data_IF_462176877387
#
_entry.id   IF_462176877387
#
_cell.length_a   1.000
_cell.length_b   1.000
_cell.length_c   1.000
_cell.angle_alpha   90.00
_cell.angle_beta   90.00
_cell.angle_gamma   90.00
#
_symmetry.space_group_name_H-M   'P 1'
#
loop_
_entity.id
_entity.type
_entity.pdbx_description
1 polymer ?
#
# COMPACT_ATOMS: atom_id res chain seq x y z
N UNK A 1 6.40 -11.67 13.40
CA UNK A 1 6.87 -10.38 13.32
C UNK A 1 6.03 -10.28 14.37
N UNK A 2 6.38 -8.62 15.03
CA UNK A 2 5.15 -8.04 15.77
C UNK A 2 4.57 -6.94 14.86
N UNK A 3 3.31 -6.72 15.24
CA UNK A 3 2.81 -5.75 14.74
C UNK A 3 3.25 -4.94 14.43
N UNK A 4 3.84 -4.06 15.22
CA UNK A 4 5.13 -2.61 15.13
C UNK A 4 6.14 -3.12 13.61
N UNK A 5 6.48 -4.24 13.50
CA UNK A 5 7.25 -4.70 12.50
C UNK A 5 6.72 -4.50 11.40
N UNK A 6 5.33 -5.14 11.12
CA UNK A 6 4.72 -5.57 9.91
C UNK A 6 4.20 -4.03 9.40
N UNK A 7 3.81 -2.72 10.63
CA UNK A 7 3.15 -1.60 9.63
C UNK A 7 4.16 -0.75 9.39
N UNK A 8 5.28 -0.85 10.18
CA UNK A 8 6.49 -0.08 9.41
C UNK A 8 7.03 -0.30 8.11
N UNK A 9 6.93 -2.06 7.57
CA UNK A 9 6.88 -2.67 6.27
C UNK A 9 6.06 -2.54 5.48
N UNK A 10 4.96 -1.73 5.74
CA UNK A 10 3.59 -2.05 4.90
C UNK A 10 3.67 -1.73 3.84
N UNK A 11 4.01 -0.26 3.27
CA UNK A 11 4.49 0.70 2.19
C UNK A 11 5.55 -0.36 1.38
N UNK A 12 6.78 -1.14 1.70
CA UNK A 12 7.43 -1.63 1.24
C UNK A 12 6.87 -3.27 0.56
N UNK A 13 6.06 -3.82 1.34
CA UNK A 13 4.96 -4.43 1.05
C UNK A 13 3.99 -4.42 0.06
N UNK A 14 3.53 -3.23 0.07
CA UNK A 14 3.03 -2.89 -1.05
C UNK A 14 3.50 -2.50 -2.22
N UNK A 15 4.63 -2.08 -2.31
CA UNK A 15 5.76 -1.77 -3.08
C UNK A 15 6.68 -3.22 -3.84
N UNK A 16 6.46 -4.18 -3.26
CA UNK A 16 6.58 -5.06 -3.68
C UNK A 16 8.24 -5.18 -3.90
N UNK A 17 8.70 -5.09 -2.78
CA UNK A 17 10.25 -4.27 -2.37
C UNK A 17 11.08 -5.04 -1.16
N UNK A 18 10.04 -6.27 -0.89
CA UNK A 18 10.89 -7.02 0.27
C UNK A 18 11.37 -7.99 -0.21
N UNK A 19 12.02 -8.56 0.44
CA UNK A 19 12.79 -9.87 0.27
C UNK A 19 11.78 -11.15 0.30
N UNK A 20 11.75 -12.32 -0.35
CA UNK A 20 10.97 -13.51 -0.28
C UNK A 20 10.55 -14.06 0.80
N UNK A 21 11.38 -14.07 1.75
CA UNK A 21 11.39 -14.23 3.12
C UNK A 21 10.85 -13.37 4.19
N UNK A 22 10.88 -12.61 4.03
CA UNK A 22 10.13 -11.24 4.88
C UNK A 22 8.44 -11.09 4.23
N UNK A 23 8.18 -11.00 3.16
CA UNK A 23 6.74 -10.99 2.52
C UNK A 23 6.29 -12.00 2.47
N UNK A 24 6.74 -13.13 2.98
CA UNK A 24 6.33 -14.71 3.48
C UNK A 24 5.74 -14.56 5.10
N UNK A 25 6.60 -13.89 5.46
CA UNK A 25 6.10 -13.35 7.13
C UNK A 25 5.29 -12.29 7.53
N UNK A 26 5.39 -11.35 6.79
CA UNK A 26 4.18 -10.81 6.56
C UNK A 26 2.68 -11.08 6.25
N UNK A 27 2.54 -11.64 5.37
CA UNK A 27 1.73 -12.67 4.88
C UNK A 27 1.06 -13.25 5.47
N UNK A 28 1.99 -14.17 6.57
CA UNK A 28 1.24 -15.31 7.26
C UNK A 28 0.76 -13.68 8.67
N UNK A 29 1.20 -13.00 9.15
CA UNK A 29 1.17 -11.99 10.05
C UNK A 29 -0.78 -11.13 9.89
N UNK A 30 -0.46 -10.60 8.41
CA UNK A 30 -1.84 -10.09 7.99
C UNK A 30 -2.99 -10.81 8.20
N UNK A 31 -3.02 -12.57 7.31
CA UNK A 31 -3.28 -13.43 7.82
C UNK A 31 -4.26 -14.11 9.39
N UNK A 32 -3.36 -13.50 10.41
CA UNK A 32 -3.91 -13.73 11.59
C UNK A 32 -4.17 -12.63 12.63
N UNK A 33 -4.02 -11.35 11.67
CA UNK A 33 -4.07 -10.16 12.32
C UNK A 33 -4.70 -9.33 11.80
N UNK A 34 -6.15 -9.20 12.58
CA UNK A 34 -7.17 -8.06 12.33
C UNK A 34 -6.85 -6.33 11.83
N UNK A 35 -6.15 -6.38 13.28
CA UNK A 35 -5.36 -5.06 13.04
C UNK A 35 -4.81 -4.52 11.86
N UNK A 36 -3.35 -5.69 12.31
CA UNK A 36 -2.43 -5.17 10.63
C UNK A 36 -3.48 -5.42 9.23
N UNK A 37 -4.30 -6.23 9.29
CA UNK A 37 -5.19 -6.06 8.16
C UNK A 37 -5.55 -4.53 7.70
N UNK A 38 -6.78 -4.07 8.86
CA UNK A 38 -7.32 -3.15 9.03
C UNK A 38 -6.26 -1.60 8.26
N UNK A 39 -4.91 -1.90 8.72
CA UNK A 39 -3.87 -0.78 8.41
C UNK A 39 -3.49 -0.69 7.25
N UNK A 40 -3.55 -1.93 6.85
CA UNK A 40 -3.03 -2.34 5.11
C UNK A 40 -4.12 -2.07 4.39
N UNK A 41 -5.69 -2.28 4.75
CA UNK A 41 -6.26 -1.75 3.77
C UNK A 41 -6.70 -0.33 3.67
N UNK A 42 -6.32 0.42 5.14
CA UNK A 42 -6.41 1.80 4.63
C UNK A 42 -5.46 2.14 4.10
N UNK A 43 -3.96 1.97 3.92
CA UNK A 43 -3.34 2.01 3.08
C UNK A 43 -3.35 2.23 2.10
N UNK A 44 -3.94 0.86 1.55
CA UNK A 44 -4.64 0.41 -0.36
C UNK A 44 -5.15 1.56 -0.63
N UNK A 45 -6.47 2.18 0.10
CA UNK A 45 -7.30 3.22 0.04
C UNK A 45 -6.75 4.34 0.09
N UNK A 46 -5.82 4.67 0.71
CA UNK A 46 -5.20 6.12 0.34
C UNK A 46 -4.46 6.26 -0.58
N UNK A 47 -3.68 5.42 -1.10
CA UNK A 47 -2.89 5.50 -2.35
C UNK A 47 -3.80 5.12 -3.46
N UNK A 48 -4.97 4.59 -3.05
CA UNK A 48 -5.97 4.10 -4.82
C UNK A 48 -6.44 5.75 -5.08
N UNK A 49 -6.71 6.48 -3.50
CA UNK A 49 -7.26 7.81 -3.90
C UNK A 49 -6.45 8.46 -4.45
N UNK A 50 -5.21 8.31 -4.10
CA UNK A 50 -3.68 9.88 -4.16
C UNK A 50 -3.60 9.36 -5.53
N UNK A 51 -3.25 8.11 -6.49
CA UNK A 51 -3.31 7.91 -7.61
C UNK A 51 -4.09 7.53 -8.33
N UNK A 52 -5.23 7.74 -7.94
CA UNK A 52 -6.62 8.23 -9.16
C UNK A 52 -6.35 9.38 -9.19
N UNK A 53 -6.36 10.13 -8.31
CA UNK A 53 -6.72 11.56 -8.06
C UNK A 53 -5.59 12.34 -9.04
N UNK A 54 -4.14 11.86 -9.03
CA UNK A 54 -2.98 12.46 -9.72
C UNK A 54 -3.60 11.90 -11.28
N UNK A 55 -3.98 10.77 -11.81
CA UNK A 55 -4.36 10.66 -13.22
C UNK A 55 -5.32 11.84 -13.73
N UNK A 56 -6.49 11.75 -12.56
CA UNK A 56 -7.69 12.88 -13.41
C UNK A 56 -6.52 14.26 -13.43
N UNK A 57 -5.64 14.65 -12.61
CA UNK A 57 -5.18 15.58 -12.85
C UNK A 57 -4.35 16.06 -13.91
N UNK A 58 -3.56 14.65 -14.12
CA UNK A 58 -2.61 14.51 -15.50
C UNK A 58 -3.69 15.17 -17.09
N UNK A 59 -4.71 13.73 -17.09
CA UNK A 59 -5.54 14.29 -17.81
C UNK A 59 -6.21 15.60 -18.03
N UNK A 60 -6.27 16.40 -17.19
CA UNK A 60 -6.86 18.01 -17.39
C UNK A 60 -6.25 18.76 -17.54
N UNK A 61 -4.73 18.73 -17.27
CA UNK A 61 -3.13 19.63 -17.76
C UNK A 61 -3.23 18.95 -19.64
N UNK A 62 -3.32 18.14 -19.80
CA UNK A 62 -2.82 17.62 -21.41
C UNK A 62 -4.10 18.09 -21.92
N UNK A 63 -5.65 18.38 -21.57
CA UNK A 63 -6.35 18.62 -22.19
C UNK A 63 -6.10 20.12 -22.73
N UNK A 64 -5.80 20.83 -21.99
CA UNK A 64 -5.31 22.55 -21.89
C UNK A 64 -3.79 23.03 -23.25
N UNK A 65 -3.21 22.11 -23.13
CA UNK A 65 -1.85 22.20 -24.51
C UNK A 65 -2.28 21.86 -25.42
N UNK A 66 -3.58 21.36 -26.46
CA UNK A 66 -3.39 20.92 -27.48
C UNK A 66 -4.48 22.24 -28.73
#
# INVERSE_FOLDING_TARGET
MSCRDTIHLICWYLEGRLSPVVETEIKRHLEGCSDCRLVLEAAVNTLDCYFVSERADATSDAFRAA
#
